data_IF_631624906928
#
_entry.id   IF_631624906928
#
_cell.length_a   1.000
_cell.length_b   1.000
_cell.length_c   1.000
_cell.angle_alpha   90.00
_cell.angle_beta   90.00
_cell.angle_gamma   90.00
#
_symmetry.space_group_name_H-M   'P 1'
#
loop_
_entity.id
_entity.type
_entity.pdbx_description
1 polymer ?
#
# COMPACT_ATOMS: atom_id res chain seq x y z
N UNK A 1 -7.38 -14.94 8.82
CA UNK A 1 -6.92 -16.54 9.10
C UNK A 1 -6.57 -17.21 7.74
N UNK A 2 -4.93 -16.80 7.82
CA UNK A 2 -4.31 -17.10 7.27
C UNK A 2 -3.05 -17.58 7.17
N UNK A 3 -2.41 -18.24 8.50
CA UNK A 3 -1.20 -18.23 9.23
C UNK A 3 -0.65 -19.46 8.61
N UNK A 4 -1.50 -20.61 8.08
CA UNK A 4 -1.00 -21.85 8.01
C UNK A 4 -0.11 -21.55 6.64
N UNK A 5 0.66 -22.21 6.45
CA UNK A 5 1.95 -22.45 5.17
C UNK A 5 2.13 -23.03 4.13
N UNK A 6 0.62 -22.81 3.49
CA UNK A 6 -0.01 -23.28 2.44
C UNK A 6 0.70 -22.59 1.10
N UNK A 7 1.57 -23.14 -0.04
CA UNK A 7 1.62 -22.97 -1.27
C UNK A 7 0.48 -22.90 -2.25
N UNK A 8 0.80 -22.28 -3.28
CA UNK A 8 -0.31 -22.21 -4.21
C UNK A 8 0.67 -22.12 -5.85
N UNK A 9 1.42 -22.57 -5.75
CA UNK A 9 2.52 -23.01 -6.89
C UNK A 9 1.63 -22.99 -8.31
N UNK A 10 0.73 -23.36 -8.42
CA UNK A 10 -0.85 -23.62 -9.27
C UNK A 10 -1.08 -22.17 -9.93
N UNK A 11 -1.34 -21.22 -9.12
CA UNK A 11 -1.89 -20.06 -9.23
C UNK A 11 -0.94 -19.09 -9.91
N UNK A 12 -1.10 -18.28 -11.28
CA UNK A 12 -0.36 -17.03 -11.70
C UNK A 12 -0.82 -16.03 -11.71
N UNK A 13 -2.00 -16.28 -10.60
CA UNK A 13 -2.90 -14.46 -10.65
C UNK A 13 -3.33 -14.59 -9.13
N UNK A 14 -3.03 -13.27 -8.82
CA UNK A 14 -3.20 -12.75 -7.38
C UNK A 14 -4.05 -11.80 -7.37
N UNK A 15 -5.50 -11.99 -6.75
CA UNK A 15 -6.46 -10.45 -6.73
C UNK A 15 -6.24 -9.96 -5.32
N UNK A 16 -6.23 -9.10 -4.87
CA UNK A 16 -6.31 -8.43 -3.22
C UNK A 16 -7.68 -7.75 -3.26
N UNK A 17 -8.48 -7.99 -2.91
CA UNK A 17 -9.96 -7.16 -3.20
C UNK A 17 -10.10 -6.12 -2.04
N UNK A 18 -9.60 -6.49 -0.98
CA UNK A 18 -9.62 -5.25 -0.15
C UNK A 18 -8.45 -5.36 0.46
N UNK A 19 -7.85 -3.73 0.56
CA UNK A 19 -6.76 -3.58 1.82
C UNK A 19 -7.00 -3.74 3.35
N UNK A 20 -5.69 -3.97 3.63
CA UNK A 20 -5.71 -4.55 5.22
C UNK A 20 -4.66 -3.13 5.87
N UNK A 21 -4.66 -3.12 6.94
CA UNK A 21 -4.17 -2.23 7.98
C UNK A 21 -2.16 -2.81 7.71
N UNK A 22 -1.98 -3.78 7.72
CA UNK A 22 -0.90 -4.54 7.48
C UNK A 22 -0.60 -5.30 6.67
N UNK A 23 0.56 -4.52 5.85
CA UNK A 23 0.76 -4.85 4.67
C UNK A 23 1.73 -6.15 4.87
N UNK A 24 2.26 -6.17 5.71
CA UNK A 24 2.61 -7.76 5.69
C UNK A 24 1.65 -8.96 5.45
N UNK A 25 0.23 -8.86 6.07
CA UNK A 25 -0.32 -10.02 5.48
C UNK A 25 -0.66 -9.72 4.22
N UNK A 26 -0.94 -9.09 3.17
CA UNK A 26 -1.06 -8.64 1.68
C UNK A 26 0.31 -9.91 0.78
N UNK A 27 1.86 -9.11 1.56
CA UNK A 27 2.69 -9.74 1.18
C UNK A 27 2.82 -10.91 1.54
N UNK A 28 2.57 -11.76 2.56
CA UNK A 28 2.42 -13.27 2.95
C UNK A 28 1.12 -14.08 1.81
N UNK A 29 0.23 -12.88 1.62
CA UNK A 29 -1.00 -13.83 0.71
C UNK A 29 -0.18 -14.02 -0.59
N UNK A 30 0.51 -12.81 -1.34
CA UNK A 30 1.28 -13.11 -3.20
C UNK A 30 2.45 -14.17 -2.47
N UNK A 31 2.85 -14.35 -1.60
CA UNK A 31 4.15 -15.38 -1.47
C UNK A 31 3.41 -16.61 -1.46
N UNK A 32 2.23 -16.93 -0.88
CA UNK A 32 1.88 -18.27 -1.42
C UNK A 32 1.48 -18.81 -2.67
N UNK A 33 1.71 -17.76 -3.85
CA UNK A 33 1.56 -18.21 -5.15
C UNK A 33 3.01 -17.56 -5.89
N UNK A 34 3.52 -17.20 -5.48
CA UNK A 34 4.98 -16.53 -5.96
C UNK A 34 6.01 -17.12 -4.85
N UNK A 35 6.06 -18.40 -5.24
CA UNK A 35 7.42 -19.50 -4.54
C UNK A 35 8.29 -20.03 -5.51
N UNK A 36 8.97 -20.89 -4.28
CA UNK A 36 9.57 -22.06 -5.19
C UNK A 36 9.21 -22.76 -5.68
N UNK A 37 8.99 -23.23 -7.38
CA UNK A 37 8.08 -24.28 -7.74
C UNK A 37 7.25 -23.52 -9.17
N UNK A 38 6.95 -22.58 -8.37
CA UNK A 38 6.07 -21.46 -9.37
C UNK A 38 7.07 -21.49 -11.02
N UNK A 39 6.49 -21.61 -12.00
CA UNK A 39 7.09 -21.34 -13.33
C UNK A 39 6.48 -20.37 -14.37
N UNK A 40 5.22 -19.73 -13.75
CA UNK A 40 4.64 -19.13 -14.35
C UNK A 40 4.82 -17.66 -14.19
N UNK A 41 4.74 -15.98 -14.86
CA UNK A 41 4.86 -15.42 -14.54
C UNK A 41 3.60 -14.84 -13.50
N UNK A 42 3.91 -14.33 -12.30
CA UNK A 42 2.59 -14.35 -10.95
C UNK A 42 2.40 -12.50 -11.33
N UNK A 43 0.96 -12.70 -11.85
CA UNK A 43 0.29 -11.02 -11.68
C UNK A 43 -0.62 -10.65 -10.66
N UNK A 44 -0.07 -9.44 -9.92
CA UNK A 44 -1.28 -9.31 -8.70
C UNK A 44 -2.19 -8.36 -9.16
N UNK A 45 -3.11 -8.85 -9.01
CA UNK A 45 -4.07 -7.29 -9.20
C UNK A 45 -4.33 -7.17 -7.24
N UNK A 46 -4.05 -5.23 -7.49
CA UNK A 46 -4.97 -4.94 -6.18
C UNK A 46 -6.17 -3.73 -6.52
N UNK A 47 -7.67 -4.07 -6.07
CA UNK A 47 -8.51 -3.40 -6.03
C UNK A 47 -8.66 -2.64 -5.25
N UNK A 48 -9.00 -1.15 -5.32
CA UNK A 48 -9.23 -0.07 -4.24
C UNK A 48 -9.92 0.80 -5.09
N UNK A 49 -11.15 1.24 -3.95
CA UNK A 49 -12.30 2.03 -4.61
C UNK A 49 -11.54 3.10 -4.26
N UNK A 50 -12.01 4.26 -5.09
CA UNK A 50 -11.61 5.54 -4.84
C UNK A 50 -12.46 6.61 -4.35
N UNK A 51 -11.49 7.37 -3.54
CA UNK A 51 -12.43 8.04 -2.91
C UNK A 51 -13.20 7.60 -1.51
N UNK A 52 -12.67 6.46 -0.92
CA UNK A 52 -13.14 5.99 0.20
C UNK A 52 -12.26 5.84 1.14
N UNK A 53 -12.12 4.67 2.02
CA UNK A 53 -10.93 4.38 2.96
C UNK A 53 -10.26 3.78 2.80
N UNK A 54 -10.80 2.96 1.96
CA UNK A 54 -9.83 2.05 0.88
C UNK A 54 -8.10 2.32 1.03
N UNK A 55 -8.85 3.58 -0.09
CA UNK A 55 -7.36 4.62 -0.73
C UNK A 55 -6.88 4.92 0.42
N UNK A 56 -6.87 5.40 1.75
CA UNK A 56 -6.45 5.64 2.91
C UNK A 56 -5.92 4.44 3.47
N UNK A 57 -6.46 3.69 3.59
CA UNK A 57 -5.24 2.10 3.97
C UNK A 57 -4.25 1.88 3.25
N UNK A 58 -4.47 1.95 2.05
CA UNK A 58 -3.48 1.40 1.15
C UNK A 58 -2.43 2.77 1.03
N UNK A 59 -2.80 3.91 1.28
CA UNK A 59 -1.72 4.68 1.16
C UNK A 59 -0.69 4.85 2.43
N UNK A 60 -1.30 4.30 3.61
CA UNK A 60 -0.69 3.73 4.70
C UNK A 60 -0.12 2.71 4.64
N UNK A 61 -0.12 1.65 4.15
CA UNK A 61 0.60 0.16 3.88
C UNK A 61 1.58 0.90 2.93
N UNK A 62 1.74 1.87 1.85
CA UNK A 62 2.49 1.90 1.52
C UNK A 62 3.24 2.75 2.01
N UNK A 63 2.92 3.59 2.94
CA UNK A 63 3.92 4.66 3.89
C UNK A 63 4.82 3.36 5.03
N UNK A 64 4.14 2.71 5.58
CA UNK A 64 4.96 1.81 6.57
C UNK A 64 5.68 0.89 5.54
N UNK A 65 5.97 0.04 4.59
CA UNK A 65 6.03 -0.53 3.75
C UNK A 65 8.09 0.39 3.53
N UNK A 66 7.52 1.72 2.94
CA UNK A 66 8.50 2.54 2.93
C UNK A 66 9.36 3.11 4.10
N UNK A 67 8.88 2.46 4.90
CA UNK A 67 9.59 3.09 6.18
C UNK A 67 10.56 2.03 6.64
N UNK A 68 10.13 1.11 6.40
CA UNK A 68 10.77 -0.69 6.54
C UNK A 68 11.76 -0.35 5.53
N UNK A 69 11.84 -0.04 4.51
CA UNK A 69 12.81 0.18 3.53
C UNK A 69 13.73 0.58 4.04
N UNK A 70 13.49 1.77 4.71
CA UNK A 70 14.42 3.24 4.67
C UNK A 70 14.69 2.90 6.13
N UNK A 71 14.45 1.62 6.75
CA UNK A 71 15.27 1.48 8.27
C UNK A 71 16.42 0.43 7.58
N UNK A 72 15.66 -1.00 6.74
CA UNK A 72 16.36 -1.79 6.59
C UNK A 72 17.62 -2.24 5.37
N UNK A 73 17.06 -0.90 4.13
CA UNK A 73 17.62 -0.94 3.22
C UNK A 73 18.80 0.22 3.53
N UNK A 74 20.21 0.26 2.79
CA UNK A 74 21.38 1.23 3.20
C UNK A 74 21.34 2.09 1.75
N UNK A 75 20.41 2.34 0.95
CA UNK A 75 19.89 2.85 -0.06
C UNK A 75 18.43 3.90 -0.09
N UNK A 76 18.84 5.42 -0.41
CA UNK A 76 18.03 6.13 -0.63
C UNK A 76 16.75 5.93 -0.65
N UNK A 77 15.61 5.49 -0.13
CA UNK A 77 14.39 4.91 -0.21
C UNK A 77 13.33 6.39 -0.81
N UNK A 78 12.92 6.32 -1.85
CA UNK A 78 12.32 7.17 -2.16
C UNK A 78 11.60 7.76 -1.37
N UNK A 79 11.41 9.06 -1.10
CA UNK A 79 9.96 9.72 -0.61
C UNK A 79 8.48 9.94 -0.95
N UNK A 80 7.72 8.99 -0.48
CA UNK A 80 6.62 9.36 -1.37
C UNK A 80 5.60 10.23 -1.25
N UNK A 81 5.45 10.21 0.33
CA UNK A 81 4.90 11.45 1.34
C UNK A 81 5.86 12.67 2.21
N UNK A 82 5.23 13.76 1.72
CA UNK A 82 5.35 14.84 2.26
C UNK A 82 4.88 15.47 3.30
N UNK A 83 5.14 15.81 4.32
CA UNK A 83 4.54 16.12 5.43
C UNK A 83 3.76 17.39 5.24
N UNK A 84 2.72 17.86 6.18
CA UNK A 84 2.00 19.66 6.26
C UNK A 84 3.51 20.46 6.74
N UNK A 85 3.98 21.38 5.60
CA UNK A 85 4.97 22.27 6.25
C UNK A 85 4.23 23.22 6.39
N UNK A 86 4.42 24.28 7.53
CA UNK A 86 4.26 25.31 7.82
C UNK A 86 2.74 25.85 8.58
N UNK A 87 1.93 24.72 8.73
CA UNK A 87 1.15 25.08 10.26
C UNK A 87 1.56 24.63 11.42
N UNK A 88 1.48 25.36 12.32
CA UNK A 88 1.72 25.20 13.69
C UNK A 88 0.92 24.45 14.55
N UNK A 89 -0.10 23.97 13.85
CA UNK A 89 -1.33 22.98 14.78
C UNK A 89 -1.46 21.77 14.13
N UNK A 90 -0.56 21.56 12.70
CA UNK A 90 -0.54 20.29 12.10
C UNK A 90 0.52 20.04 11.84
N UNK A 91 1.76 20.42 12.25
CA UNK A 91 2.84 20.40 11.62
C UNK A 91 3.21 18.75 12.16
N UNK A 92 3.07 17.82 10.36
CA UNK A 92 4.13 16.24 10.35
C UNK A 92 2.60 15.70 10.39
N UNK A 93 1.21 15.89 10.01
CA UNK A 93 -0.06 15.19 9.87
C UNK A 93 0.27 14.92 8.66
N UNK A 94 0.29 13.85 8.22
CA UNK A 94 0.28 12.78 7.14
C UNK A 94 -0.95 12.49 6.93
N UNK A 95 -1.60 12.33 7.72
CA UNK A 95 -3.01 11.52 7.97
C UNK A 95 -4.25 11.89 9.04
N UNK A 96 -4.18 12.48 9.48
CA UNK A 96 -4.92 13.66 10.24
C UNK A 96 -6.72 13.57 9.67
N UNK A 97 -7.28 13.86 10.61
CA UNK A 97 -8.71 13.97 9.98
C UNK A 97 -9.11 14.83 9.12
N UNK A 98 -8.14 15.97 8.94
CA UNK A 98 -8.62 17.03 7.83
C UNK A 98 -8.84 16.64 6.42
N UNK A 99 -7.19 16.02 6.31
CA UNK A 99 -6.71 14.66 4.73
C UNK A 99 -7.86 13.48 4.66
N UNK A 100 -8.20 13.34 5.67
CA UNK A 100 -9.14 12.05 5.47
C UNK A 100 -10.52 12.37 4.86
N UNK A 101 -10.83 13.45 5.70
CA UNK A 101 -12.40 13.74 4.93
C UNK A 101 -12.70 15.01 4.05
N UNK A 102 -11.00 15.61 3.33
CA UNK A 102 -11.29 16.37 2.76
C UNK A 102 -11.74 15.92 1.38
N UNK A 103 -12.69 16.68 0.67
CA UNK A 103 -13.34 16.00 -0.10
C UNK A 103 -13.26 16.11 -1.87
N UNK A 104 -12.10 15.57 -2.36
CA UNK A 104 -11.54 16.44 -3.78
C UNK A 104 -12.11 15.95 -5.00
N UNK A 105 -12.95 17.57 -5.58
CA UNK A 105 -14.12 16.82 -6.67
C UNK A 105 -12.99 17.24 -8.23
N UNK A 106 -12.05 16.65 -7.92
CA UNK A 106 -11.45 16.70 -9.57
C UNK A 106 -11.28 15.53 -10.11
N UNK A 107 -11.89 14.60 -9.94
CA UNK A 107 -11.69 12.88 -9.68
C UNK A 107 -9.89 12.63 -9.85
N UNK A 108 -8.92 13.43 -9.14
CA UNK A 108 -7.54 13.31 -8.93
C UNK A 108 -7.80 12.53 -7.58
N UNK A 109 -7.20 11.41 -7.31
CA UNK A 109 -6.89 10.63 -6.11
C UNK A 109 -5.58 10.84 -5.87
N UNK A 110 -4.96 10.50 -4.16
CA UNK A 110 -3.95 10.72 -3.68
C UNK A 110 -2.96 9.81 -3.96
N UNK A 111 -4.03 8.76 -4.39
CA UNK A 111 -3.18 7.45 -4.77
C UNK A 111 -2.40 7.57 -5.87
N UNK A 112 -3.51 8.14 -7.03
CA UNK A 112 -2.94 8.37 -8.64
C UNK A 112 -1.21 9.26 -8.27
N UNK A 113 -1.23 10.34 -7.95
CA UNK A 113 -0.72 11.10 -7.60
C UNK A 113 0.41 10.93 -7.09
N UNK A 114 0.66 9.37 -5.80
CA UNK A 114 1.59 9.34 -5.26
C UNK A 114 2.39 8.35 -6.42
N UNK A 115 1.48 7.11 -6.82
CA UNK A 115 2.18 6.31 -7.73
C UNK A 115 2.60 6.37 -8.98
N UNK A 116 1.77 7.48 -9.62
CA UNK A 116 2.04 7.65 -11.29
C UNK A 116 3.43 8.59 -11.26
N UNK A 117 4.32 8.94 -10.37
CA UNK A 117 5.01 9.71 -10.21
C UNK A 117 6.94 9.06 -10.77
#
# INVERSE_FOLDING_TARGET
AGGLGLNFVGANVVILFDPTWNPANDLQAIDRAYRIGQYRAVKVFRLISLGTVEEMMYLRQVYKQQLHCAVVGSENAKRYFEAVQGSKEHQGELFGIHNLFKLRNHGSCLTKEILEV
#
